data_IF_976390768298
#
_entry.id   IF_976390768298
#
_cell.length_a   1.000
_cell.length_b   1.000
_cell.length_c   1.000
_cell.angle_alpha   90.00
_cell.angle_beta   90.00
_cell.angle_gamma   90.00
#
_symmetry.space_group_name_H-M   'P 1'
#
loop_
_entity.id
_entity.type
_entity.pdbx_description
1 polymer ?
#
# COMPACT_ATOMS: atom_id res chain seq x y z
N UNK A 1 -13.83 -26.51 -6.24
CA UNK A 1 -12.67 -27.02 -4.96
C UNK A 1 -11.84 -26.85 -3.89
N UNK A 2 -11.96 -25.18 -3.70
CA UNK A 2 -11.08 -24.62 -3.27
C UNK A 2 -11.72 -25.00 -1.34
N UNK A 3 -12.55 -25.05 -0.94
CA UNK A 3 -13.47 -25.48 -0.08
C UNK A 3 -13.93 -26.58 0.60
N UNK A 4 -14.12 -27.42 -0.74
CA UNK A 4 -14.05 -28.92 -0.25
C UNK A 4 -12.14 -29.73 0.47
N UNK A 5 -11.15 -28.08 -0.31
CA UNK A 5 -9.80 -28.79 -0.14
C UNK A 5 -9.08 -28.63 1.43
N UNK A 6 -9.82 -27.43 2.05
CA UNK A 6 -10.21 -26.79 3.07
C UNK A 6 -10.36 -27.12 4.37
N UNK A 7 -11.48 -27.98 3.91
CA UNK A 7 -12.38 -28.68 4.81
C UNK A 7 -11.95 -29.95 5.12
N UNK A 8 -11.24 -30.13 6.34
CA UNK A 8 -10.51 -31.59 7.18
C UNK A 8 -10.99 -32.33 6.92
N UNK A 9 -12.53 -32.84 6.85
CA UNK A 9 -13.49 -34.08 6.98
C UNK A 9 -13.75 -34.60 5.74
N UNK A 10 -13.17 -33.40 4.86
CA UNK A 10 -13.90 -34.17 3.44
C UNK A 10 -12.39 -34.93 2.49
N UNK A 11 -12.86 -35.72 1.86
CA UNK A 11 -11.91 -36.37 0.97
C UNK A 11 -12.31 -36.43 -0.34
N UNK A 12 -11.81 -36.01 -1.17
CA UNK A 12 -11.41 -36.05 -3.03
C UNK A 12 -11.43 -37.23 -3.72
N UNK A 13 -11.93 -37.85 -4.02
CA UNK A 13 -11.85 -39.22 -4.93
C UNK A 13 -11.32 -39.00 -5.85
N UNK A 14 -11.89 -38.25 -7.28
CA UNK A 14 -11.33 -37.51 -8.29
C UNK A 14 -11.33 -36.09 -8.37
N UNK A 15 -10.22 -35.87 -9.00
CA UNK A 15 -9.85 -34.34 -9.29
C UNK A 15 -10.26 -34.29 -10.60
N UNK A 16 -10.67 -32.85 -10.87
CA UNK A 16 -11.17 -32.52 -12.32
C UNK A 16 -9.72 -31.80 -12.70
N UNK A 17 -10.07 -32.19 -14.01
CA UNK A 17 -8.84 -31.63 -14.85
C UNK A 17 -8.64 -30.41 -15.71
N UNK A 18 -9.18 -29.54 -14.81
CA UNK A 18 -9.71 -28.42 -14.91
C UNK A 18 -8.48 -27.79 -14.79
N UNK A 19 -7.42 -26.56 -15.03
CA UNK A 19 -6.83 -25.79 -14.67
C UNK A 19 -7.62 -24.95 -13.48
N UNK A 20 -6.86 -24.83 -11.97
CA UNK A 20 -8.07 -24.70 -10.98
C UNK A 20 -7.16 -22.90 -11.22
N UNK A 21 -6.13 -22.74 -11.82
CA UNK A 21 -5.63 -21.32 -11.69
C UNK A 21 -6.48 -20.50 -12.56
N UNK A 22 -7.05 -20.45 -13.73
CA UNK A 22 -8.08 -19.88 -14.17
C UNK A 22 -9.00 -19.34 -13.43
N UNK A 23 -9.63 -20.16 -12.53
CA UNK A 23 -10.90 -19.84 -11.76
C UNK A 23 -10.83 -18.58 -10.90
N UNK A 24 -9.10 -18.64 -9.80
CA UNK A 24 -8.49 -17.69 -8.92
C UNK A 24 -8.36 -16.72 -9.34
N UNK A 25 -8.02 -16.56 -10.96
CA UNK A 25 -7.79 -14.93 -11.55
C UNK A 25 -8.59 -14.07 -12.00
N UNK A 26 -9.86 -14.44 -12.21
CA UNK A 26 -10.79 -13.41 -12.06
C UNK A 26 -11.35 -12.82 -10.59
N UNK A 27 -10.64 -13.35 -9.61
CA UNK A 27 -10.93 -13.22 -8.19
C UNK A 27 -10.31 -11.82 -7.84
N UNK A 28 -8.82 -12.00 -8.71
CA UNK A 28 -7.60 -10.92 -8.39
C UNK A 28 -8.22 -9.64 -9.57
N UNK A 29 -8.94 -9.57 -10.37
CA UNK A 29 -9.03 -8.74 -11.13
C UNK A 29 -10.29 -8.19 -10.50
N UNK A 30 -11.00 -8.34 -9.03
CA UNK A 30 -12.36 -7.64 -8.93
C UNK A 30 -12.52 -6.18 -9.14
N UNK A 31 -11.27 -5.45 -8.70
CA UNK A 31 -11.65 -4.06 -9.36
C UNK A 31 -10.45 -4.03 -10.19
N UNK A 32 -11.20 -2.85 -11.46
CA UNK A 32 -10.15 -2.65 -12.26
C UNK A 32 -9.47 -1.91 -12.16
N UNK A 33 -7.44 -2.55 -12.84
CA UNK A 33 -6.99 -1.53 -12.40
C UNK A 33 -7.09 0.06 -12.92
N UNK A 34 -6.78 0.88 -12.09
CA UNK A 34 -7.23 2.45 -12.30
C UNK A 34 -5.76 2.63 -13.16
N UNK A 35 -4.71 2.53 -13.66
CA UNK A 35 -3.72 3.73 -14.64
C UNK A 35 -3.95 2.68 -15.92
N UNK A 36 -4.61 1.34 -15.96
CA UNK A 36 -4.87 1.24 -17.29
C UNK A 36 -6.31 1.70 -18.09
N UNK A 37 -7.53 2.50 -16.92
CA UNK A 37 -8.31 3.18 -17.04
C UNK A 37 -8.04 4.53 -17.36
N UNK A 38 -7.31 5.06 -16.51
CA UNK A 38 -6.43 6.48 -16.72
C UNK A 38 -4.99 6.49 -16.42
N UNK A 39 -4.29 6.63 -16.90
CA UNK A 39 -2.63 7.06 -16.95
C UNK A 39 -2.77 8.25 -16.42
N UNK A 40 -1.63 8.53 -15.48
CA UNK A 40 -1.00 9.55 -15.00
C UNK A 40 -0.67 10.79 -15.99
N UNK A 41 -0.17 10.51 -17.02
CA UNK A 41 0.00 11.17 -18.09
C UNK A 41 -1.35 12.05 -18.97
N UNK A 42 -2.56 11.80 -18.50
CA UNK A 42 -3.98 11.89 -19.28
C UNK A 42 -4.62 12.58 -18.20
N UNK A 43 -4.34 12.70 -16.91
CA UNK A 43 -5.19 13.25 -15.30
C UNK A 43 -4.36 14.26 -14.86
N UNK A 44 -3.01 14.05 -15.10
CA UNK A 44 -2.42 15.38 -13.70
C UNK A 44 -1.49 16.00 -15.43
N UNK A 45 -1.06 17.01 -15.03
CA UNK A 45 -0.23 18.04 -15.83
C UNK A 45 -0.81 18.89 -17.04
N UNK A 46 -0.02 19.32 -17.86
CA UNK A 46 -0.37 20.27 -18.91
C UNK A 46 -1.12 19.88 -20.16
N UNK A 47 -0.71 18.53 -20.38
CA UNK A 47 -1.46 17.74 -21.36
C UNK A 47 -2.98 17.23 -20.80
N UNK A 48 -3.30 17.35 -19.93
CA UNK A 48 -4.19 16.36 -18.65
C UNK A 48 -5.50 16.64 -19.92
N UNK A 49 -6.40 15.70 -20.26
CA UNK A 49 -7.93 15.29 -20.92
C UNK A 49 -9.00 15.46 -20.25
N UNK A 50 -8.96 15.50 -18.90
CA UNK A 50 -10.04 15.71 -17.64
C UNK A 50 -10.83 16.67 -17.36
N UNK A 51 -11.43 17.34 -17.51
CA UNK A 51 -12.12 18.22 -17.67
C UNK A 51 -13.16 18.09 -15.83
N UNK A 52 -13.58 17.28 -15.61
CA UNK A 52 -14.61 17.06 -14.67
C UNK A 52 -14.26 15.93 -14.08
N UNK A 53 -14.29 15.66 -12.42
CA UNK A 53 -13.84 14.63 -11.67
C UNK A 53 -15.51 13.66 -11.71
N UNK A 54 -14.94 12.16 -11.30
CA UNK A 54 -16.04 11.20 -11.16
C UNK A 54 -15.92 10.61 -9.59
N UNK A 55 -17.39 12.07 -9.14
CA UNK A 55 -17.43 11.98 -8.08
C UNK A 55 -19.11 10.88 -7.79
N UNK A 56 -18.69 9.79 -6.63
CA UNK A 56 -19.67 8.55 -6.24
C UNK A 56 -20.73 9.98 -5.81
N UNK A 57 -21.22 10.56 -5.66
CA UNK A 57 -22.09 11.83 -4.97
C UNK A 57 -22.89 12.16 -5.37
N UNK A 58 -24.02 12.23 -5.75
CA UNK A 58 -24.71 13.26 -6.36
C UNK A 58 -25.44 14.39 -6.12
N UNK A 59 -25.65 14.81 -5.16
CA UNK A 59 -26.36 15.85 -4.22
C UNK A 59 -25.01 16.38 -3.40
N UNK A 60 -24.92 17.76 -3.31
CA UNK A 60 -24.21 18.73 -2.52
C UNK A 60 -24.39 18.46 -1.19
N UNK A 61 -25.72 17.89 -0.48
CA UNK A 61 -25.89 17.55 0.91
C UNK A 61 -25.46 17.02 1.26
N UNK A 62 -25.44 15.43 0.16
CA UNK A 62 -24.91 14.24 0.38
C UNK A 62 -22.94 14.26 1.01
N UNK A 63 -22.48 15.30 -0.36
CA UNK A 63 -20.81 15.26 -0.25
C UNK A 63 -20.29 16.15 0.92
N UNK A 64 -21.47 17.35 1.22
CA UNK A 64 -21.00 17.58 2.83
C UNK A 64 -21.03 17.08 3.73
N UNK A 65 -21.52 15.97 4.10
CA UNK A 65 -22.03 15.45 5.00
C UNK A 65 -20.56 14.24 4.93
N UNK A 66 -19.82 13.30 3.91
CA UNK A 66 -18.79 12.68 3.40
C UNK A 66 -18.05 13.37 3.74
N UNK A 67 -17.84 15.22 3.48
CA UNK A 67 -16.46 15.86 4.08
C UNK A 67 -16.38 15.69 5.50
N UNK A 68 -17.38 15.98 6.69
CA UNK A 68 -17.60 16.22 8.03
C UNK A 68 -17.17 14.61 8.50
N UNK A 69 -17.83 13.67 7.94
CA UNK A 69 -17.33 12.23 8.13
C UNK A 69 -15.82 11.84 8.38
N UNK A 70 -15.03 12.40 6.90
CA UNK A 70 -13.91 12.31 6.69
C UNK A 70 -12.80 13.24 7.62
N UNK A 71 -13.71 14.27 8.08
CA UNK A 71 -12.74 15.58 8.74
C UNK A 71 -13.42 15.14 10.15
N UNK A 72 -13.65 13.98 10.66
CA UNK A 72 -14.02 13.84 11.87
C UNK A 72 -13.05 12.29 12.05
N UNK A 73 -12.87 11.50 11.69
CA UNK A 73 -12.15 9.98 11.25
C UNK A 73 -10.62 10.42 11.02
N UNK A 74 -10.22 11.85 10.92
CA UNK A 74 -9.34 11.77 10.41
C UNK A 74 -8.12 11.97 11.97
N UNK A 75 -7.43 11.35 11.93
CA UNK A 75 -6.16 11.56 12.86
C UNK A 75 -4.67 11.49 12.96
N UNK A 76 -4.54 12.81 13.23
CA UNK A 76 -3.27 13.17 12.79
C UNK A 76 -2.12 12.37 13.25
N UNK A 77 -1.68 11.72 14.18
CA UNK A 77 -0.83 10.28 14.72
C UNK A 77 -0.77 9.36 13.18
N UNK A 78 -1.97 9.11 12.98
CA UNK A 78 -1.90 8.45 11.84
C UNK A 78 -1.03 8.86 10.86
N UNK A 79 -0.95 9.80 10.14
CA UNK A 79 -0.56 10.64 9.13
C UNK A 79 1.00 10.64 9.07
N UNK A 80 1.61 9.99 8.04
CA UNK A 80 2.63 9.82 8.22
C UNK A 80 3.35 10.60 7.41
N UNK A 81 2.82 11.78 6.67
CA UNK A 81 3.00 12.81 5.69
C UNK A 81 2.99 14.06 6.46
N UNK A 82 2.67 14.42 7.52
CA UNK A 82 2.50 15.30 8.38
C UNK A 82 4.14 15.69 8.97
N UNK A 83 4.74 16.86 8.15
CA UNK A 83 5.91 17.32 8.16
C UNK A 83 6.08 17.75 9.47
N UNK A 84 6.09 17.21 10.83
CA UNK A 84 6.35 17.27 11.81
C UNK A 84 7.86 18.15 11.57
N UNK A 85 7.74 19.59 12.50
CA UNK A 85 9.58 20.15 13.08
C UNK A 85 10.30 19.17 13.78
N UNK A 86 11.42 18.46 12.70
CA UNK A 86 12.05 17.67 13.27
C UNK A 86 12.73 18.53 14.69
N UNK A 87 12.93 17.81 16.00
CA UNK A 87 13.91 18.56 17.05
C UNK A 87 14.98 18.77 16.32
N UNK A 88 15.75 20.05 16.64
CA UNK A 88 17.23 20.41 16.12
C UNK A 88 18.15 19.21 16.95
N UNK A 89 17.90 18.42 18.14
CA UNK A 89 18.56 17.60 18.63
C UNK A 89 18.58 15.79 17.74
N UNK A 90 19.34 15.64 17.51
CA UNK A 90 18.83 13.90 17.46
C UNK A 90 19.96 13.40 18.17
N UNK A 91 19.67 12.59 19.76
CA UNK A 91 20.55 12.11 20.51
C UNK A 91 21.89 11.44 19.26
N UNK A 92 22.96 11.55 19.46
CA UNK A 92 23.94 10.65 18.74
C UNK A 92 23.90 9.42 19.49
N UNK A 93 23.61 8.61 18.61
CA UNK A 93 24.04 6.77 18.81
C UNK A 93 25.19 7.22 19.90
N UNK A 94 25.02 6.12 20.60
CA UNK A 94 26.35 5.78 21.67
C UNK A 94 27.56 5.67 21.20
N UNK A 95 28.71 6.41 21.53
CA UNK A 95 30.20 5.80 20.88
C UNK A 95 30.42 4.78 20.65
N UNK A 96 30.26 3.50 21.41
CA UNK A 96 30.80 2.16 21.27
C UNK A 96 30.55 2.00 19.59
N UNK A 97 29.24 2.45 18.94
CA UNK A 97 29.51 2.16 17.56
C UNK A 97 31.42 2.94 16.68
N UNK A 98 31.27 3.54 16.78
CA UNK A 98 32.56 4.62 15.91
C UNK A 98 33.67 3.74 16.63
N UNK A 99 33.93 2.88 17.85
CA UNK A 99 34.85 2.52 18.19
C UNK A 99 35.32 1.13 17.89
N UNK A 100 34.59 0.69 17.13
CA UNK A 100 34.40 -0.63 16.84
C UNK A 100 34.97 -0.70 15.43
N UNK A 101 34.25 -0.14 14.25
CA UNK A 101 34.69 0.37 13.29
C UNK A 101 36.20 0.70 12.84
N UNK A 102 36.68 1.45 13.65
CA UNK A 102 37.87 1.99 13.83
C UNK A 102 39.45 0.54 14.12
N UNK A 103 38.68 -0.04 15.04
CA UNK A 103 39.66 -0.97 15.94
C UNK A 103 39.93 -2.24 14.54
N UNK A 104 38.62 -2.23 13.76
CA UNK A 104 38.62 -3.79 12.87
C UNK A 104 39.61 -3.73 11.68
N UNK A 105 39.98 -2.11 11.19
CA UNK A 105 40.76 -1.71 10.23
C UNK A 105 42.10 -2.43 10.40
N UNK A 106 42.40 -1.97 11.41
CA UNK A 106 44.25 -2.06 11.76
C UNK A 106 44.24 -3.79 11.90
N UNK A 107 43.23 -4.78 12.20
CA UNK A 107 43.90 -6.73 12.21
C UNK A 107 44.21 -6.85 10.97
N UNK A 108 43.25 -6.32 9.89
CA UNK A 108 43.23 -7.01 8.52
C UNK A 108 44.59 -6.62 7.67
N UNK A 109 45.58 -5.93 8.10
CA UNK A 109 46.65 -5.53 7.33
C UNK A 109 48.10 -6.47 7.56
N UNK A 110 47.91 -7.29 9.09
CA UNK A 110 48.63 -7.87 9.51
C UNK A 110 48.47 -9.67 9.23
N UNK A 111 48.07 -10.25 8.36
CA UNK A 111 47.93 -10.96 8.31
C UNK A 111 47.96 -11.74 5.67
#
# INVERSE_FOLDING_TARGET
>A
MGKVMKDPYKVVMRKTALPISLLNETAKNTRVHILDTEPYSSVFGAKKTRKRPNLKVGDLAQYAKVVEEASENYDAEKDNDLVRPEPDSHELPPEWFMKVSCAGMLQCLMF
#
